data_IF_015855753807
#
_entry.id   IF_015855753807
#
_cell.length_a   1.000
_cell.length_b   1.000
_cell.length_c   1.000
_cell.angle_alpha   90.00
_cell.angle_beta   90.00
_cell.angle_gamma   90.00
#
_symmetry.space_group_name_H-M   'P 1'
#
loop_
_entity.id
_entity.type
_entity.pdbx_description
1 polymer ?
#
# COMPACT_ATOMS: atom_id res chain seq x y z
N UNK A 1 -7.54 -9.23 38.30
CA UNK A 1 -6.66 -9.67 37.09
C UNK A 1 -7.54 -9.82 36.34
N UNK A 2 -9.00 -10.66 36.03
CA UNK A 2 -9.72 -11.00 35.58
C UNK A 2 -10.80 -9.45 34.96
N UNK A 3 -11.19 -8.79 35.55
CA UNK A 3 -11.87 -7.56 35.39
C UNK A 3 -10.28 -6.59 34.21
N UNK A 4 -9.48 -6.94 34.50
CA UNK A 4 -8.27 -6.00 33.18
C UNK A 4 -8.38 -7.15 32.48
N UNK A 5 -8.64 -7.87 32.09
CA UNK A 5 -8.53 -9.02 30.60
C UNK A 5 -10.14 -8.63 30.36
N UNK A 6 -10.92 -8.43 30.73
CA UNK A 6 -12.47 -8.56 30.12
C UNK A 6 -12.10 -7.30 29.58
N UNK A 7 -11.67 -6.02 30.27
CA UNK A 7 -11.34 -4.84 29.47
C UNK A 7 -10.46 -4.88 28.70
N UNK A 8 -9.61 -5.19 28.49
CA UNK A 8 -8.73 -5.61 27.33
C UNK A 8 -9.41 -5.91 26.03
N UNK A 9 -10.00 -7.66 26.46
CA UNK A 9 -10.80 -8.16 25.44
C UNK A 9 -12.30 -7.08 24.83
N UNK A 10 -12.77 -6.06 25.81
CA UNK A 10 -13.95 -5.80 25.62
C UNK A 10 -13.42 -4.33 24.63
N UNK A 11 -12.25 -3.79 25.08
CA UNK A 11 -11.87 -2.52 24.27
C UNK A 11 -11.18 -2.89 23.03
N UNK A 12 -10.57 -4.14 22.23
CA UNK A 12 -10.23 -4.83 21.37
C UNK A 12 -11.11 -4.93 20.45
N UNK A 13 -12.03 -5.46 20.60
CA UNK A 13 -13.45 -5.81 20.29
C UNK A 13 -14.28 -4.76 19.61
N UNK A 14 -14.66 -3.59 20.45
CA UNK A 14 -15.12 -2.57 19.94
C UNK A 14 -14.05 -1.59 19.08
N UNK A 15 -12.49 -1.55 18.83
CA UNK A 15 -11.67 -1.10 17.84
C UNK A 15 -11.86 -1.99 16.65
N UNK A 16 -11.62 -3.36 16.41
CA UNK A 16 -12.28 -4.42 15.18
C UNK A 16 -13.54 -3.97 15.04
N UNK A 17 -14.74 -3.82 15.63
CA UNK A 17 -15.50 -3.62 14.99
C UNK A 17 -15.91 -2.05 14.39
N UNK A 18 -15.07 -0.92 14.95
CA UNK A 18 -15.37 0.40 14.29
C UNK A 18 -14.20 0.25 13.00
N UNK A 19 -12.79 -0.86 13.06
CA UNK A 19 -11.97 -0.94 11.69
C UNK A 19 -12.85 -1.61 10.90
N UNK A 20 -13.72 -2.80 10.69
CA UNK A 20 -14.47 -3.53 10.07
C UNK A 20 -14.65 -2.92 8.63
N UNK A 21 -15.83 -1.68 8.71
CA UNK A 21 -16.33 -0.84 7.43
C UNK A 21 -15.24 -0.17 6.82
N UNK A 22 -14.25 0.28 7.23
CA UNK A 22 -13.20 1.00 6.62
C UNK A 22 -11.82 -0.21 5.96
N UNK A 23 -12.16 -1.50 6.34
CA UNK A 23 -11.22 -2.73 6.04
C UNK A 23 -11.84 -3.04 4.76
N UNK A 24 -13.26 -3.51 5.12
CA UNK A 24 -14.14 -4.14 4.14
C UNK A 24 -13.80 -3.17 2.59
N UNK A 25 -14.57 -1.67 3.15
CA UNK A 25 -14.00 -0.54 2.20
C UNK A 25 -12.60 -0.60 1.30
N UNK A 26 -11.69 -1.05 2.25
CA UNK A 26 -10.23 -1.18 1.45
C UNK A 26 -9.99 -1.94 0.63
N UNK A 27 -10.75 -3.45 0.75
CA UNK A 27 -10.98 -4.73 0.59
C UNK A 27 -11.86 -3.93 -1.60
N UNK A 28 -12.87 -3.94 -1.16
CA UNK A 28 -13.57 -3.14 -1.84
C UNK A 28 -12.99 -2.40 -3.22
N UNK A 29 -11.81 -1.18 -2.67
CA UNK A 29 -11.52 -0.16 -3.23
C UNK A 29 -9.97 -1.14 -4.04
N UNK A 30 -9.67 -1.87 -3.15
CA UNK A 30 -8.40 -2.98 -3.78
C UNK A 30 -9.45 -4.02 -5.01
N UNK A 31 -10.31 -4.09 -5.18
CA UNK A 31 -10.64 -5.27 -6.00
C UNK A 31 -11.50 -4.20 -7.31
N UNK A 32 -11.70 -2.99 -6.88
CA UNK A 32 -12.28 -1.76 -8.25
C UNK A 32 -10.92 -1.83 -8.63
N UNK A 33 -9.94 -1.34 -7.75
CA UNK A 33 -8.05 -1.02 -8.55
C UNK A 33 -7.40 -1.75 -9.10
N UNK A 34 -7.98 -3.28 -8.65
CA UNK A 34 -8.06 -4.49 -10.06
C UNK A 34 -8.57 -4.32 -11.46
N UNK A 35 -9.77 -4.03 -11.27
CA UNK A 35 -10.60 -4.14 -12.58
C UNK A 35 -10.31 -2.59 -13.30
N UNK A 36 -9.77 -1.57 -12.62
CA UNK A 36 -9.05 -0.12 -13.55
C UNK A 36 -7.84 -0.55 -14.00
N UNK A 37 -6.91 -1.00 -13.32
CA UNK A 37 -5.52 -1.58 -13.52
C UNK A 37 -5.20 -3.69 -14.09
N UNK A 38 -5.56 -3.45 -15.18
CA UNK A 38 -5.32 -5.07 -15.98
C UNK A 38 -4.62 -5.04 -15.27
N UNK A 39 -3.95 -6.72 -15.08
CA UNK A 39 -2.71 -7.25 -14.73
C UNK A 39 -1.70 -7.50 -15.91
N UNK A 40 -2.26 -6.97 -16.96
CA UNK A 40 -1.28 -6.87 -18.26
C UNK A 40 -1.09 -5.67 -18.05
N UNK A 41 -1.25 -4.37 -17.58
CA UNK A 41 -0.78 -3.22 -18.05
C UNK A 41 0.41 -3.08 -16.35
N UNK A 42 -0.02 -4.13 -15.16
CA UNK A 42 1.03 -4.00 -13.77
C UNK A 42 2.27 -4.93 -14.57
N UNK A 43 2.22 -5.83 -14.98
CA UNK A 43 3.27 -6.41 -15.43
C UNK A 43 3.99 -5.90 -16.50
N UNK A 44 3.31 -4.89 -17.50
CA UNK A 44 4.14 -4.34 -18.47
C UNK A 44 5.11 -2.90 -18.02
N UNK A 45 3.81 -2.34 -16.88
CA UNK A 45 4.72 -1.16 -16.36
C UNK A 45 5.01 -1.24 -15.28
N UNK A 46 4.89 -2.00 -14.07
CA UNK A 46 5.18 -2.46 -12.70
C UNK A 46 6.27 -3.53 -12.62
N UNK A 47 5.95 -4.38 -13.48
CA UNK A 47 6.88 -5.81 -13.56
C UNK A 47 8.56 -5.64 -13.90
N UNK A 48 8.48 -4.59 -14.96
CA UNK A 48 9.76 -4.14 -15.29
C UNK A 48 11.14 -3.58 -13.62
N UNK A 49 12.26 -4.14 -14.31
CA UNK A 49 12.90 -4.13 -12.75
C UNK A 49 13.68 -2.27 -12.84
N UNK A 50 12.81 -1.55 -13.66
CA UNK A 50 13.46 -0.29 -13.80
C UNK A 50 13.23 0.66 -12.91
N UNK A 51 13.79 1.75 -12.55
CA UNK A 51 13.01 3.02 -11.77
C UNK A 51 11.91 3.45 -12.22
N UNK A 52 11.35 2.99 -13.16
CA UNK A 52 10.11 3.69 -13.61
C UNK A 52 9.15 3.25 -12.81
N UNK A 53 9.26 1.85 -13.03
CA UNK A 53 8.41 1.26 -12.66
C UNK A 53 7.76 1.41 -10.94
N UNK A 54 8.91 2.12 -10.10
CA UNK A 54 8.63 2.70 -8.43
C UNK A 54 8.07 3.87 -8.83
N UNK A 55 8.65 4.60 -9.68
CA UNK A 55 8.17 5.71 -9.71
C UNK A 55 6.45 5.93 -10.11
N UNK A 56 6.07 5.25 -10.70
CA UNK A 56 4.62 4.47 -11.27
C UNK A 56 3.97 4.24 -10.21
N UNK A 57 4.75 3.50 -9.21
CA UNK A 57 4.07 2.85 -8.18
C UNK A 57 3.71 3.93 -6.88
N UNK A 58 4.56 4.94 -6.93
CA UNK A 58 4.39 5.96 -5.74
C UNK A 58 3.66 6.77 -6.21
N UNK A 59 3.69 7.25 -7.49
CA UNK A 59 2.40 8.41 -8.12
C UNK A 59 1.33 7.61 -7.89
N UNK A 60 0.90 6.22 -8.27
CA UNK A 60 -0.44 5.59 -8.12
C UNK A 60 -0.89 5.36 -6.67
N UNK A 61 0.28 5.46 -5.68
CA UNK A 61 0.01 5.63 -4.23
C UNK A 61 -0.48 6.88 -3.49
N UNK A 62 0.19 7.84 -4.38
CA UNK A 62 -0.10 9.09 -3.96
C UNK A 62 -1.60 9.45 -3.83
N UNK A 63 -2.60 9.33 -4.66
CA UNK A 63 -3.92 9.54 -4.62
C UNK A 63 -5.14 8.47 -3.86
N UNK A 64 -4.49 7.13 -3.83
CA UNK A 64 -5.03 5.80 -2.87
C UNK A 64 -5.09 6.88 -1.19
N UNK A 65 -6.80 6.56 -0.68
CA UNK A 65 -6.47 7.15 0.73
C UNK A 65 -6.88 5.74 1.67
N UNK A 66 -5.69 4.70 1.39
CA UNK A 66 -5.62 3.67 2.17
C UNK A 66 -4.86 3.82 3.61
N UNK A 67 -5.66 3.76 4.43
CA UNK A 67 -4.93 3.70 5.43
C UNK A 67 -3.89 2.33 6.03
N UNK A 68 -3.51 1.96 6.22
CA UNK A 68 -2.22 0.82 7.05
C UNK A 68 -3.39 -0.35 6.85
N UNK A 69 -4.44 -0.17 7.50
CA UNK A 69 -5.92 -1.72 7.81
C UNK A 69 -5.65 -2.02 6.07
N UNK A 70 -5.69 -1.21 5.11
CA UNK A 70 -6.24 -1.37 3.18
C UNK A 70 -4.94 -1.07 2.32
N UNK A 71 -4.03 -0.64 2.86
CA UNK A 71 -2.45 -0.70 2.22
C UNK A 71 -2.20 -2.20 1.96
N UNK A 72 -1.78 -2.89 3.10
CA UNK A 72 -1.10 -4.00 3.12
C UNK A 72 -2.08 -5.20 1.23
N UNK A 73 -3.58 -5.37 1.76
CA UNK A 73 -4.39 -6.05 0.56
C UNK A 73 -4.14 -5.69 -0.36
N UNK A 74 -4.18 -4.26 -0.71
CA UNK A 74 -4.00 -3.34 -2.00
C UNK A 74 -2.67 -3.67 -2.31
N UNK A 75 -1.14 -3.93 -2.01
CA UNK A 75 -0.02 -4.09 -1.84
C UNK A 75 -0.24 -5.93 -2.44
N UNK A 76 -0.31 -6.71 -1.38
CA UNK A 76 -0.39 -8.23 -2.38
C UNK A 76 -0.93 -8.15 -3.05
N UNK A 77 -2.46 -7.84 -3.45
CA UNK A 77 -3.42 -8.20 -4.82
C UNK A 77 -1.93 -7.02 -6.10
N UNK A 78 -1.59 -6.27 -5.53
CA UNK A 78 -0.49 -5.50 -7.09
C UNK A 78 0.60 -6.40 -7.36
N UNK A 79 1.00 -6.55 -6.13
CA UNK A 79 2.33 -7.73 -6.19
C UNK A 79 1.31 -9.26 -6.74
N UNK A 80 0.28 -9.64 -6.55
CA UNK A 80 0.09 -10.70 -7.29
C UNK A 80 -0.57 -10.61 -8.72
N UNK A 81 -0.64 -9.21 -9.31
CA UNK A 81 -0.66 -8.87 -10.48
C UNK A 81 0.71 -8.87 -11.57
N UNK A 82 1.68 -9.44 -10.59
CA UNK A 82 3.21 -9.30 -11.51
C UNK A 82 3.58 -7.73 -11.01
N UNK A 83 3.52 -6.47 -10.21
CA UNK A 83 3.96 -5.89 -10.03
C UNK A 83 5.67 -6.27 -9.14
N UNK A 84 6.52 -5.67 -9.23
CA UNK A 84 8.02 -5.89 -9.02
C UNK A 84 8.52 -5.57 -7.53
N UNK A 85 9.13 -6.34 -6.87
CA UNK A 85 9.44 -6.41 -5.58
C UNK A 85 9.84 -4.74 -4.84
N UNK A 86 10.30 -4.27 -5.88
CA UNK A 86 11.00 -2.48 -5.38
C UNK A 86 9.88 -1.82 -5.46
N UNK A 87 9.00 -2.39 -6.77
CA UNK A 87 7.35 -1.17 -7.08
C UNK A 87 6.94 -1.39 -5.76
N UNK A 88 6.27 -2.34 -4.92
CA UNK A 88 5.12 -3.14 -4.25
C UNK A 88 5.36 -2.39 -2.85
N UNK A 89 6.86 -2.46 -2.63
CA UNK A 89 7.66 -1.68 -1.08
C UNK A 89 7.43 -0.12 -1.15
N UNK A 90 7.40 0.05 -2.77
CA UNK A 90 7.56 1.89 -2.76
C UNK A 90 6.16 2.03 -2.51
N UNK A 91 5.47 1.35 -3.35
CA UNK A 91 3.72 1.40 -2.86
C UNK A 91 3.36 1.70 -1.47
N UNK A 92 3.79 0.62 -0.70
CA UNK A 92 3.52 0.01 0.70
C UNK A 92 4.03 1.46 1.26
N UNK A 93 5.32 2.22 0.74
CA UNK A 93 5.80 2.90 1.47
C UNK A 93 5.27 4.71 1.06
N UNK A 94 5.44 4.88 0.39
CA UNK A 94 4.25 5.83 -0.35
C UNK A 94 2.80 5.75 0.27
N UNK A 95 2.22 5.15 0.03
CA UNK A 95 0.47 5.10 0.49
C UNK A 95 0.19 5.63 1.85
N UNK A 96 1.05 5.31 3.02
CA UNK A 96 0.57 5.56 4.28
C UNK A 96 1.76 7.19 4.49
N UNK A 97 2.63 7.40 3.70
CA UNK A 97 3.13 8.75 4.08
C UNK A 97 2.47 9.98 3.42
N UNK A 98 1.42 9.61 2.08
CA UNK A 98 0.63 10.56 1.53
C UNK A 98 -0.75 10.45 1.74
N UNK A 99 -0.91 9.72 2.76
CA UNK A 99 -2.22 9.34 3.39
C UNK A 99 -3.49 10.12 3.96
N UNK A 100 -4.26 10.97 3.55
CA UNK A 100 -5.53 11.84 3.76
C UNK A 100 -5.54 11.73 4.95
N UNK A 101 -5.54 10.94 6.03
CA UNK A 101 -5.48 10.66 7.70
C UNK A 101 -4.31 11.60 7.84
N UNK A 102 -3.32 11.74 7.55
CA UNK A 102 -1.50 11.94 8.07
C UNK A 102 -1.80 13.64 7.31
N UNK A 103 -2.33 13.79 6.02
CA UNK A 103 -2.35 15.36 5.62
C UNK A 103 -3.34 15.96 6.11
N UNK A 104 -4.55 15.38 6.86
CA UNK A 104 -5.54 15.97 7.76
C UNK A 104 -4.80 16.58 8.89
N UNK A 105 -3.77 15.34 9.96
CA UNK A 105 -3.47 15.55 11.12
C UNK A 105 -2.40 16.75 10.95
N UNK A 106 -1.72 17.05 9.88
CA UNK A 106 -0.45 17.82 9.39
C UNK A 106 -1.58 19.45 9.38
N UNK A 107 -1.96 18.95 8.65
CA UNK A 107 -2.69 20.26 8.24
C UNK A 107 -3.81 21.17 8.96
N UNK A 108 -4.15 20.05 10.35
CA UNK A 108 -4.53 20.80 11.67
C UNK A 108 -3.48 21.03 13.16
N UNK A 109 -2.13 20.85 12.57
CA UNK A 109 -1.20 20.90 13.76
C UNK A 109 -0.02 22.07 13.11
N UNK A 110 0.49 22.09 11.32
CA UNK A 110 1.48 22.50 11.25
C UNK A 110 1.68 23.30 10.15
N UNK A 111 0.11 24.06 9.98
CA UNK A 111 0.25 24.73 8.89
C UNK A 111 0.63 24.91 7.27
N UNK A 112 -0.73 24.99 6.12
CA UNK A 112 -0.70 24.44 4.85
C UNK A 112 1.16 24.64 4.05
N UNK A 113 1.83 25.16 4.63
CA UNK A 113 3.02 25.33 3.71
C UNK A 113 4.32 24.06 3.94
N UNK A 114 3.90 23.36 5.01
CA UNK A 114 4.69 21.51 5.54
C UNK A 114 4.32 20.38 4.52
N UNK A 115 2.88 20.88 4.77
CA UNK A 115 1.47 19.57 3.80
C UNK A 115 2.09 19.51 2.55
N UNK A 116 2.97 20.57 1.80
CA UNK A 116 3.13 20.21 0.92
C UNK A 116 4.68 19.94 0.50
N UNK A 117 5.41 19.92 1.05
CA UNK A 117 6.76 19.47 1.36
C UNK A 117 6.58 17.59 1.90
N UNK A 118 5.69 17.29 2.64
CA UNK A 118 5.57 15.64 2.89
C UNK A 118 5.38 15.02 1.77
N UNK A 119 4.39 14.99 0.69
CA UNK A 119 4.32 14.19 -0.49
C UNK A 119 5.72 14.05 -1.06
N UNK A 120 6.83 15.37 -1.17
CA UNK A 120 7.46 15.39 -1.74
C UNK A 120 9.00 14.81 -1.37
N UNK A 121 8.98 14.45 0.36
CA UNK A 121 9.50 13.59 0.87
C UNK A 121 9.38 12.31 0.70
N UNK A 122 8.23 12.10 0.99
CA UNK A 122 7.62 10.74 0.74
C UNK A 122 7.78 9.87 -0.53
N UNK A 123 8.08 10.49 -1.62
CA UNK A 123 8.23 10.63 -2.92
C UNK A 123 9.96 10.09 -3.02
N UNK A 124 10.76 10.70 -2.67
CA UNK A 124 11.70 10.32 -2.81
C UNK A 124 12.31 9.34 -1.73
N UNK A 125 11.54 9.09 -0.14
CA UNK A 125 12.02 7.62 0.55
C UNK A 125 11.43 6.89 -0.32
N UNK A 126 10.53 6.89 -0.55
CA UNK A 126 9.70 5.49 -1.42
C UNK A 126 10.40 5.47 -2.76
N UNK A 127 11.01 6.18 -3.40
CA UNK A 127 12.28 6.39 -4.63
C UNK A 127 13.07 5.67 -4.31
N UNK A 128 13.89 5.92 -3.23
CA UNK A 128 15.32 5.48 -2.84
C UNK A 128 14.87 4.11 -1.98
N UNK A 129 14.05 3.84 -1.36
CA UNK A 129 13.13 2.44 -1.38
C UNK A 129 13.32 1.56 -2.01
N UNK A 130 11.93 1.98 -3.06
CA UNK A 130 12.09 0.81 -3.63
C UNK A 130 13.17 0.53 -4.92
N UNK A 131 14.43 1.40 -5.65
CA UNK A 131 15.30 1.17 -5.57
C UNK A 131 16.33 0.58 -5.37
N UNK A 132 16.93 0.58 -3.67
CA UNK A 132 17.47 -0.57 -2.93
C UNK A 132 16.93 -1.47 -3.24
N UNK A 133 15.36 -2.06 -2.87
CA UNK A 133 15.00 -3.11 -3.07
C UNK A 133 14.69 -3.67 -4.70
N UNK A 134 15.27 -3.30 -5.44
CA UNK A 134 15.39 -3.86 -6.75
C UNK A 134 16.96 -4.23 -6.79
N UNK A 135 17.98 -3.37 -6.28
CA UNK A 135 19.22 -3.62 -6.34
C UNK A 135 19.64 -4.46 -5.07
N UNK A 136 18.51 -4.91 -4.15
CA UNK A 136 19.19 -6.23 -3.70
C UNK A 136 18.82 -7.38 -4.42
N UNK A 137 19.96 -8.32 -4.24
CA UNK A 137 19.25 -9.73 -4.94
C UNK A 137 18.79 -10.37 -4.01
N UNK A 138 17.64 -11.00 -3.72
CA UNK A 138 17.69 -11.80 -2.68
C UNK A 138 17.79 -13.11 -3.07
N UNK A 139 18.39 -13.73 -1.97
CA UNK A 139 18.95 -15.33 -2.03
C UNK A 139 17.94 -16.19 -1.96
N UNK A 140 17.18 -16.61 -2.90
CA UNK A 140 16.48 -17.77 -3.04
C UNK A 140 15.07 -17.65 -2.46
N UNK A 141 14.21 -17.00 -2.75
CA UNK A 141 12.95 -16.50 -3.48
C UNK A 141 12.61 -16.94 -4.60
N UNK A 142 11.57 -17.41 -5.05
CA UNK A 142 11.44 -17.57 -6.15
C UNK A 142 10.79 -16.01 -6.68
N UNK A 143 10.89 -15.56 -8.00
CA UNK A 143 9.89 -15.09 -8.43
C UNK A 143 8.52 -14.94 -7.97
N UNK A 144 8.11 -14.30 -7.68
CA UNK A 144 6.70 -14.56 -7.10
C UNK A 144 5.94 -14.96 -8.43
N UNK A 145 5.54 -16.28 -8.41
CA UNK A 145 4.84 -16.65 -9.98
C UNK A 145 3.77 -16.05 -9.92
N UNK A 146 3.07 -15.51 -10.84
CA UNK A 146 1.73 -15.47 -11.43
C UNK A 146 0.92 -16.62 -11.12
N UNK A 147 0.43 -16.84 -9.90
CA UNK A 147 -0.62 -18.00 -10.17
C UNK A 147 -1.69 -17.40 -10.54
N UNK A 148 -1.62 -18.00 -11.58
CA UNK A 148 -3.00 -18.10 -13.00
C UNK A 148 -4.19 -18.11 -11.95
N UNK A 149 -4.97 -16.78 -11.84
CA UNK A 149 -6.79 -16.93 -11.41
C UNK A 149 -7.27 -17.64 -12.50
N UNK A 150 -6.58 -18.80 -12.69
CA UNK A 150 -7.81 -19.86 -13.46
C UNK A 150 -9.28 -19.38 -12.90
N UNK A 151 -9.99 -19.31 -13.79
CA UNK A 151 -11.46 -18.80 -13.45
C UNK A 151 -11.79 -20.45 -12.99
N UNK A 152 -13.05 -20.09 -12.21
CA UNK A 152 -14.28 -20.87 -11.75
C UNK A 152 -14.84 -20.07 -10.82
N UNK A 153 -16.20 -19.75 -10.63
CA UNK A 153 -17.52 -19.95 -10.01
C UNK A 153 -17.26 -18.27 -9.42
#
# INVERSE_FOLDING_TARGET
MIDFLLTLIANGWDFLVDAAPYVLFGFLAAGALKEFLPETLVAKHLGEEHPRAVIKASLLGIPLPLCSCGVVPAAVALRQQGANRGASAAFLVSVPETGVDSILLTWALLDPLMTLFRPLAAFVTATITGLLINLLPEPGKPPVAIEPTSGCG
#
